data_IF_554412084199
#
_entry.id   IF_554412084199
#
_cell.length_a   1.000
_cell.length_b   1.000
_cell.length_c   1.000
_cell.angle_alpha   90.00
_cell.angle_beta   90.00
_cell.angle_gamma   90.00
#
_symmetry.space_group_name_H-M   'P 1'
#
loop_
_entity.id
_entity.type
_entity.pdbx_description
1 polymer ?
#
# COMPACT_ATOMS: atom_id res chain seq x y z
N UNK A 1 -21.83 -7.65 3.50
CA UNK A 1 -22.11 -6.17 3.81
C UNK A 1 -21.97 -6.11 5.51
N UNK A 2 -20.96 -5.21 5.29
CA UNK A 2 -20.95 -5.30 7.23
C UNK A 2 -22.25 -3.81 7.26
N UNK A 3 -22.89 -3.96 8.48
CA UNK A 3 -24.04 -2.98 8.55
C UNK A 3 -23.27 -1.40 8.20
N UNK A 4 -22.24 -0.81 8.70
CA UNK A 4 -21.86 0.19 9.10
C UNK A 4 -21.06 1.16 7.88
N UNK A 5 -20.99 0.11 6.49
CA UNK A 5 -20.72 0.41 4.91
C UNK A 5 -21.82 1.15 4.55
N UNK A 6 -20.99 2.56 3.96
CA UNK A 6 -22.50 3.60 2.91
C UNK A 6 -21.84 3.17 1.86
N UNK A 7 -21.87 3.14 0.85
CA UNK A 7 -21.21 3.22 -0.44
C UNK A 7 -20.99 4.39 -1.15
N UNK A 8 -22.61 5.13 -0.57
CA UNK A 8 -23.03 6.60 -0.91
C UNK A 8 -22.07 7.48 -0.68
N UNK A 9 -20.87 7.53 0.21
CA UNK A 9 -19.60 8.11 0.45
C UNK A 9 -18.36 7.57 0.03
N UNK A 10 -18.41 6.48 -0.59
CA UNK A 10 -17.13 6.17 -0.91
C UNK A 10 -17.36 6.55 -2.53
N UNK A 11 -16.09 7.22 -3.70
CA UNK A 11 -16.33 8.00 -4.55
C UNK A 11 -15.18 6.72 -5.43
N UNK A 12 -14.64 5.89 -4.65
CA UNK A 12 -13.17 5.01 -5.53
C UNK A 12 -12.91 4.05 -4.67
N UNK A 13 -13.15 2.84 -5.55
CA UNK A 13 -12.73 1.51 -4.32
C UNK A 13 -11.58 0.92 -5.17
N UNK A 14 -10.37 0.72 -4.59
CA UNK A 14 -9.39 -0.18 -5.55
C UNK A 14 -8.98 -0.94 -4.74
N UNK A 15 -9.28 -2.63 -5.84
CA UNK A 15 -8.64 -3.42 -4.93
C UNK A 15 -7.18 -3.83 -5.02
N UNK A 16 -6.53 -4.22 -4.09
CA UNK A 16 -4.97 -4.43 -3.64
C UNK A 16 -4.68 -5.85 -3.79
N UNK A 17 -3.84 -6.21 -4.19
CA UNK A 17 -3.09 -7.88 -4.21
C UNK A 17 -2.33 -7.96 -2.66
N UNK A 18 -2.82 -9.01 -2.20
CA UNK A 18 -2.26 -9.04 -0.60
C UNK A 18 -0.54 -8.71 -0.78
N UNK A 19 -0.05 -9.29 -1.28
CA UNK A 19 1.11 -8.89 -1.84
C UNK A 19 1.63 -7.39 -1.85
N UNK A 20 1.13 -6.81 -3.16
CA UNK A 20 1.24 -5.41 -2.75
C UNK A 20 0.94 -4.91 -1.57
N UNK A 21 -0.21 -5.34 -0.73
CA UNK A 21 -0.24 -4.52 0.60
C UNK A 21 0.76 -4.92 1.42
N UNK A 22 1.49 -6.25 1.49
CA UNK A 22 3.02 -6.58 2.56
C UNK A 22 3.82 -5.73 1.76
N UNK A 23 4.48 -5.50 0.69
CA UNK A 23 5.50 -4.56 0.26
C UNK A 23 4.97 -2.78 0.26
N UNK A 24 3.90 -2.62 0.43
CA UNK A 24 3.63 -1.55 0.85
C UNK A 24 3.87 -1.16 2.55
N UNK A 25 3.47 -1.98 3.05
CA UNK A 25 3.89 -1.76 4.59
C UNK A 25 4.68 -1.72 4.92
N UNK A 26 5.94 -2.65 4.16
CA UNK A 26 7.29 -2.41 4.38
C UNK A 26 8.24 -1.47 3.80
N UNK A 27 7.70 -0.49 2.96
CA UNK A 27 7.93 0.39 2.16
C UNK A 27 7.33 1.26 3.13
N UNK A 28 6.32 1.75 3.65
CA UNK A 28 5.93 2.58 4.78
C UNK A 28 6.88 2.43 5.33
N UNK A 29 7.34 1.71 6.16
CA UNK A 29 8.25 1.24 7.61
C UNK A 29 9.90 1.72 7.14
N UNK A 30 10.27 1.77 6.09
CA UNK A 30 11.42 1.52 5.65
C UNK A 30 11.54 3.19 5.17
N UNK A 31 10.62 4.07 4.71
CA UNK A 31 10.94 5.51 4.59
C UNK A 31 10.02 6.69 6.03
N UNK A 32 9.73 5.78 6.93
CA UNK A 32 9.14 6.60 7.64
C UNK A 32 9.27 6.19 9.23
N UNK A 33 9.89 4.92 9.21
CA UNK A 33 10.36 4.51 10.25
C UNK A 33 8.63 3.29 11.68
N UNK A 34 7.72 4.18 10.90
CA UNK A 34 6.60 3.38 11.53
C UNK A 34 6.15 1.80 11.02
N UNK A 35 6.10 1.08 11.73
CA UNK A 35 5.79 -0.02 11.73
C UNK A 35 4.18 -0.26 11.74
N UNK A 36 3.63 -0.70 10.75
CA UNK A 36 2.32 -0.90 10.59
C UNK A 36 2.08 -2.48 9.99
N UNK A 37 0.35 -2.69 9.92
CA UNK A 37 0.13 -3.93 9.26
C UNK A 37 -0.45 -3.32 8.03
N UNK A 38 -0.22 -5.05 7.20
CA UNK A 38 -1.11 -5.08 5.73
C UNK A 38 -1.78 -4.07 5.35
N UNK A 39 -2.85 -3.80 6.36
CA UNK A 39 -4.50 -3.15 5.65
C UNK A 39 -3.91 -1.87 5.72
N UNK A 40 -2.89 -1.11 6.32
CA UNK A 40 -1.70 0.31 6.49
C UNK A 40 -1.37 0.23 5.05
N UNK A 41 -0.79 -0.42 4.67
CA UNK A 41 -0.18 -1.30 3.61
C UNK A 41 -1.25 -1.13 1.87
N UNK A 42 -2.19 -1.63 2.29
CA UNK A 42 -3.68 -1.13 1.44
C UNK A 42 -3.72 -0.07 1.02
N UNK A 43 -4.16 0.98 2.11
CA UNK A 43 -4.21 2.31 1.93
C UNK A 43 -3.13 3.11 1.21
N UNK A 44 -2.04 3.03 1.63
CA UNK A 44 -0.81 3.62 0.94
C UNK A 44 -0.43 3.17 -0.33
N UNK A 45 -0.93 1.94 -0.92
CA UNK A 45 -0.80 1.57 -2.41
C UNK A 45 -2.29 2.44 -3.19
N UNK A 46 -3.13 2.43 -2.79
CA UNK A 46 -4.22 3.36 -2.74
C UNK A 46 -4.36 4.70 -3.04
N UNK A 47 -3.70 5.33 -1.49
CA UNK A 47 -2.54 6.91 -1.83
C UNK A 47 -1.80 6.88 -3.20
N UNK A 48 -0.89 6.17 -3.35
CA UNK A 48 0.03 6.44 -4.28
C UNK A 48 -0.75 6.20 -5.74
N UNK A 49 -1.82 5.43 -5.54
CA UNK A 49 -2.42 4.99 -6.79
C UNK A 49 -3.19 6.74 -7.45
N UNK A 50 -3.96 7.16 -6.46
CA UNK A 50 -4.89 8.62 -6.33
C UNK A 50 -3.09 9.54 -7.16
N UNK A 51 -2.56 9.49 -6.88
CA UNK A 51 -1.27 10.56 -6.39
C UNK A 51 -1.24 10.42 -8.15
N UNK A 52 -0.71 9.25 -8.81
CA UNK A 52 -0.27 9.48 -9.81
C UNK A 52 -1.51 9.32 -10.63
N UNK A 53 -3.03 8.94 -10.28
CA UNK A 53 -3.86 9.63 -11.19
C UNK A 53 -3.87 11.46 -11.22
N UNK A 54 -3.71 11.62 -9.95
CA UNK A 54 -4.01 13.31 -10.12
C UNK A 54 -3.24 14.02 -10.66
N UNK A 55 -1.20 13.53 -11.12
CA UNK A 55 -0.60 14.17 -11.53
C UNK A 55 -0.70 13.64 -12.84
N UNK A 56 -1.01 12.42 -13.35
CA UNK A 56 -1.45 12.38 -14.58
C UNK A 56 -2.71 13.32 -15.69
N UNK A 57 -3.77 13.57 -14.56
CA UNK A 57 -4.92 15.09 -14.85
C UNK A 57 -4.17 16.50 -14.70
N UNK A 58 -3.17 16.28 -13.91
CA UNK A 58 -2.69 17.68 -13.72
C UNK A 58 -3.36 18.03 -12.53
N UNK A 59 -3.93 17.69 -11.73
CA UNK A 59 -4.94 17.95 -10.35
C UNK A 59 -3.22 18.05 -9.25
N UNK A 60 -3.94 19.02 -8.08
CA UNK A 60 -2.73 19.55 -6.99
C UNK A 60 -3.88 18.96 -5.68
N UNK A 61 -3.06 18.51 -5.16
CA UNK A 61 -3.62 18.47 -3.65
C UNK A 61 -2.89 17.56 -2.37
N UNK A 62 -3.26 17.78 -1.29
CA UNK A 62 -3.20 16.11 -0.22
C UNK A 62 -3.88 15.08 0.01
N UNK A 63 -3.02 14.08 -0.13
CA UNK A 63 -3.69 12.76 -0.19
C UNK A 63 -3.40 12.37 1.23
N UNK A 64 -4.05 11.42 1.96
CA UNK A 64 -4.24 11.97 3.59
C UNK A 64 -4.90 9.79 3.42
N UNK A 65 -3.98 9.41 4.24
CA UNK A 65 -4.55 7.79 4.59
C UNK A 65 -4.58 7.70 6.21
N UNK A 66 -5.32 6.85 6.71
CA UNK A 66 -5.15 6.54 8.59
C UNK A 66 -4.09 4.83 8.29
N UNK A 67 -3.33 5.22 9.38
CA UNK A 67 -2.80 3.64 9.84
C UNK A 67 -3.47 3.48 10.81
N UNK A 68 -3.89 1.98 10.57
CA UNK A 68 -5.05 1.16 11.60
C UNK A 68 -4.31 0.83 12.92
N UNK A 69 -3.15 0.10 12.78
CA UNK A 69 -3.00 -0.81 13.44
C UNK A 69 -1.14 -0.66 13.78
N UNK A 70 -0.47 -1.10 15.04
CA UNK A 70 0.85 -1.02 15.43
C UNK A 70 1.51 -2.31 15.01
N UNK A 71 2.79 -2.18 13.64
CA UNK A 71 2.72 -3.31 13.31
C UNK A 71 3.48 -4.14 13.81
N UNK A 72 3.96 -4.07 15.20
CA UNK A 72 4.67 -5.16 16.21
C UNK A 72 3.99 -6.61 15.98
N UNK A 73 2.56 -6.99 16.06
CA UNK A 73 2.14 -8.09 16.31
C UNK A 73 2.53 -8.72 15.21
N UNK A 74 2.68 -8.07 13.65
CA UNK A 74 3.48 -8.80 12.56
C UNK A 74 4.81 -8.96 12.20
N UNK A 75 5.44 -8.55 13.27
CA UNK A 75 7.26 -9.16 12.91
C UNK A 75 7.77 -10.13 12.83
N UNK A 76 6.99 -11.53 13.16
CA UNK A 76 7.01 -13.13 12.75
C UNK A 76 6.34 -13.47 11.90
N UNK A 77 5.64 -12.46 10.78
CA UNK A 77 4.86 -12.92 9.37
C UNK A 77 5.20 -11.82 8.29
N UNK A 78 4.15 -10.76 8.22
CA UNK A 78 4.41 -9.88 6.54
C UNK A 78 6.06 -9.08 7.19
N UNK A 79 6.36 -8.88 8.31
CA UNK A 79 7.96 -8.68 8.24
C UNK A 79 8.81 -9.62 8.45
N UNK A 80 8.48 -10.85 8.06
CA UNK A 80 9.70 -11.89 8.32
C UNK A 80 9.70 -12.58 6.77
N UNK A 81 10.60 -12.43 5.81
CA UNK A 81 10.78 -12.67 4.48
C UNK A 81 10.69 -14.51 4.07
N UNK A 82 11.21 -15.09 5.56
CA UNK A 82 11.22 -16.78 5.39
C UNK A 82 9.50 -16.90 5.37
N UNK A 83 8.48 -15.96 6.36
CA UNK A 83 7.07 -16.50 6.19
C UNK A 83 6.76 -15.83 4.99
N UNK A 84 6.84 -14.63 4.38
CA UNK A 84 6.37 -14.05 3.42
C UNK A 84 6.41 -14.95 1.92
N UNK A 85 7.98 -15.90 2.02
CA UNK A 85 8.39 -16.41 0.80
C UNK A 85 7.54 -17.94 1.10
N UNK A 86 7.73 -18.67 2.06
CA UNK A 86 6.42 -19.51 2.45
C UNK A 86 5.23 -19.24 2.09
N UNK A 87 4.23 -18.41 2.20
CA UNK A 87 3.24 -18.10 1.48
C UNK A 87 3.21 -18.16 -0.16
N UNK A 88 4.14 -18.22 -1.06
CA UNK A 88 4.52 -17.98 -1.96
C UNK A 88 4.26 -16.47 -2.74
N UNK A 89 4.97 -15.58 -2.06
CA UNK A 89 4.64 -14.13 -1.85
C UNK A 89 6.19 -13.68 -2.21
N UNK A 90 5.98 -12.83 -3.27
CA UNK A 90 7.21 -12.21 -3.72
C UNK A 90 7.09 -10.60 -3.76
N UNK A 91 7.34 -10.37 -2.68
CA UNK A 91 7.35 -8.71 -2.35
C UNK A 91 8.13 -7.64 -3.33
N UNK A 92 8.84 -8.59 -3.85
CA UNK A 92 10.46 -7.20 -4.64
C UNK A 92 9.66 -6.73 -5.57
N UNK A 93 9.18 -7.25 -6.41
CA UNK A 93 8.53 -6.39 -7.79
C UNK A 93 7.64 -4.91 -6.57
N UNK A 94 6.58 -5.21 -6.37
CA UNK A 94 5.88 -4.08 -5.97
C UNK A 94 6.71 -3.32 -4.85
N UNK A 95 7.48 -3.80 -4.28
CA UNK A 95 8.66 -3.28 -3.10
C UNK A 95 9.28 -2.14 -4.11
N UNK A 96 9.62 -2.26 -5.40
CA UNK A 96 10.58 -1.89 -6.11
C UNK A 96 9.66 -0.73 -6.97
N UNK A 97 7.99 -1.24 -7.41
CA UNK A 97 7.41 0.15 -7.53
C UNK A 97 6.98 1.19 -6.95
N UNK A 98 6.90 0.92 -5.64
CA UNK A 98 7.08 1.87 -5.02
C UNK A 98 8.47 2.33 -4.58
N UNK A 99 9.46 2.18 -4.19
CA UNK A 99 10.83 3.11 -4.11
C UNK A 99 10.78 3.49 -5.13
N UNK A 100 10.18 3.43 -6.54
CA UNK A 100 10.93 3.71 -7.92
C UNK A 100 9.52 5.33 -7.72
N UNK A 101 8.47 4.97 -7.19
CA UNK A 101 7.52 6.20 -7.05
C UNK A 101 7.75 7.58 -6.60
N UNK A 102 8.15 6.86 -5.17
CA UNK A 102 8.91 7.97 -4.16
C UNK A 102 9.82 8.76 -4.86
N UNK A 103 10.70 8.26 -5.27
CA UNK A 103 12.05 9.08 -5.68
C UNK A 103 11.39 9.47 -7.10
N UNK A 104 11.15 9.14 -8.03
CA UNK A 104 10.93 9.62 -9.42
C UNK A 104 9.14 10.07 -9.50
N UNK A 105 8.39 9.81 -8.77
CA UNK A 105 6.85 9.89 -8.90
C UNK A 105 6.27 9.11 -10.34
N UNK A 106 6.82 8.46 -11.21
CA UNK A 106 6.62 7.79 -12.25
C UNK A 106 5.88 6.45 -11.52
N UNK A 107 4.76 6.13 -11.25
CA UNK A 107 3.60 4.66 -11.15
C UNK A 107 3.60 3.95 -11.93
N UNK A 108 4.25 2.38 -11.98
CA UNK A 108 4.44 1.34 -12.84
C UNK A 108 3.91 0.02 -12.79
N UNK A 109 3.09 0.33 -11.70
CA UNK A 109 2.33 -1.47 -12.09
C UNK A 109 2.12 -1.79 -12.80
N UNK A 110 2.83 -2.53 -13.36
CA UNK A 110 2.14 -3.46 -14.62
C UNK A 110 0.92 -4.29 -13.98
N UNK A 111 0.19 -3.65 -14.63
CA UNK A 111 -1.62 -4.33 -14.48
C UNK A 111 -1.27 -6.03 -14.22
N UNK A 112 -2.03 -6.33 -13.26
CA UNK A 112 -2.27 -7.43 -13.19
C UNK A 112 -3.38 -7.86 -13.70
#
# INVERSE_FOLDING_TARGET
MEPAFDPSVVDLVIPVPDVASVAAMRHLHAVTGVMAGPSSGSCLWGAFSVLDRMRREGERGAVVMVVGDVGETYRDSYYDDSWVVGKGWRVEGPLSDMERFTATGAWGVSGG
#
